data_IF_966526798828
#
_entry.id   IF_966526798828
#
_cell.length_a   1.000
_cell.length_b   1.000
_cell.length_c   1.000
_cell.angle_alpha   90.00
_cell.angle_beta   90.00
_cell.angle_gamma   90.00
#
_symmetry.space_group_name_H-M   'P 1'
#
loop_
_entity.id
_entity.type
_entity.pdbx_description
1 polymer ?
#
# COMPACT_ATOMS: atom_id res chain seq x y z
N UNK A 1 -4.73 92.64 -28.01
CA UNK A 1 -5.29 91.05 -29.14
C UNK A 1 -3.98 90.75 -29.00
N UNK A 2 -3.95 89.82 -28.77
CA UNK A 2 -3.70 88.34 -28.71
C UNK A 2 -2.46 87.50 -30.16
N UNK A 3 -1.48 86.86 -29.35
CA UNK A 3 -0.80 86.27 -28.96
C UNK A 3 -0.87 84.81 -29.45
N UNK A 4 0.50 84.54 -29.65
CA UNK A 4 0.94 83.68 -29.93
C UNK A 4 0.44 81.99 -29.27
N UNK A 5 1.06 80.99 -29.35
CA UNK A 5 2.38 80.37 -30.45
C UNK A 5 2.53 78.84 -30.51
N UNK A 6 2.61 78.05 -31.43
CA UNK A 6 4.23 78.04 -32.02
C UNK A 6 5.44 76.77 -32.45
N UNK A 7 5.85 76.82 -32.93
CA UNK A 7 6.75 75.76 -33.66
C UNK A 7 7.70 74.80 -33.45
N UNK A 8 7.40 73.91 -34.16
CA UNK A 8 9.30 73.16 -33.89
C UNK A 8 9.94 72.64 -33.13
N UNK A 9 10.43 71.58 -32.80
CA UNK A 9 11.76 71.25 -33.21
C UNK A 9 11.59 69.56 -33.18
N UNK A 10 12.60 69.49 -34.15
CA UNK A 10 13.15 67.85 -34.12
C UNK A 10 14.87 68.18 -33.83
N UNK A 11 15.62 67.08 -32.69
CA UNK A 11 16.84 66.89 -32.64
C UNK A 11 17.15 65.23 -33.01
N UNK A 12 18.13 65.10 -33.74
CA UNK A 12 19.01 64.01 -34.28
C UNK A 12 20.12 64.19 -33.20
N UNK A 13 20.36 62.48 -33.31
CA UNK A 13 21.92 61.71 -33.11
C UNK A 13 22.16 60.59 -33.15
N UNK A 14 22.60 60.57 -34.46
CA UNK A 14 23.99 59.53 -34.66
C UNK A 14 24.06 57.88 -33.77
N UNK A 15 23.63 56.69 -35.33
CA UNK A 15 24.43 55.72 -35.50
C UNK A 15 25.48 55.05 -34.60
N UNK A 16 26.13 53.87 -34.74
CA UNK A 16 26.03 53.04 -35.98
C UNK A 16 26.64 51.54 -35.78
N UNK A 17 25.85 50.61 -36.66
CA UNK A 17 26.13 49.34 -37.49
C UNK A 17 27.37 48.38 -36.43
N UNK A 18 27.27 47.31 -36.54
CA UNK A 18 27.29 46.10 -37.11
C UNK A 18 28.32 45.28 -36.63
N UNK A 19 28.52 43.82 -35.91
CA UNK A 19 29.24 42.77 -36.20
C UNK A 19 28.65 41.87 -36.43
N UNK A 20 28.89 40.91 -37.72
CA UNK A 20 28.39 39.49 -38.01
C UNK A 20 29.53 38.32 -37.58
N UNK A 21 28.66 37.90 -36.68
CA UNK A 21 29.96 36.48 -36.21
C UNK A 21 28.63 35.13 -36.36
N UNK A 22 28.31 34.29 -37.15
CA UNK A 22 28.75 32.71 -37.25
C UNK A 22 30.16 32.57 -36.81
N UNK A 23 30.17 31.15 -36.18
CA UNK A 23 29.49 29.96 -36.20
C UNK A 23 29.66 29.08 -34.86
N UNK A 24 29.00 27.77 -34.86
CA UNK A 24 29.28 26.78 -34.09
C UNK A 24 28.20 25.84 -33.53
N UNK A 25 28.04 24.91 -34.26
CA UNK A 25 27.14 23.63 -33.84
C UNK A 25 27.39 23.15 -32.25
N UNK A 26 26.29 23.11 -31.51
CA UNK A 26 26.03 22.69 -30.33
C UNK A 26 24.65 22.15 -30.00
N UNK A 27 25.20 20.75 -30.26
CA UNK A 27 24.21 19.33 -29.14
C UNK A 27 22.74 19.50 -29.60
N UNK A 28 21.84 18.72 -30.15
CA UNK A 28 20.73 18.87 -29.97
C UNK A 28 20.30 18.02 -28.42
N UNK A 29 19.89 18.91 -27.47
CA UNK A 29 19.33 17.93 -26.03
C UNK A 29 18.11 17.17 -26.43
N UNK A 30 18.64 16.20 -26.01
CA UNK A 30 17.53 14.88 -25.74
C UNK A 30 16.70 15.20 -25.42
N UNK A 31 15.44 14.88 -25.58
CA UNK A 31 14.24 14.49 -25.29
C UNK A 31 14.23 14.14 -23.66
N UNK A 32 13.37 15.39 -22.90
CA UNK A 32 13.13 15.60 -21.96
C UNK A 32 11.93 14.95 -21.37
N UNK A 33 12.21 13.04 -21.43
CA UNK A 33 10.99 12.58 -21.25
C UNK A 33 10.80 12.02 -19.83
N UNK A 34 9.57 13.00 -19.23
CA UNK A 34 9.23 12.89 -17.56
C UNK A 34 9.79 11.78 -17.03
N UNK A 35 10.11 12.09 -16.26
CA UNK A 35 10.93 10.47 -15.24
C UNK A 35 9.14 9.75 -14.86
N UNK A 36 9.45 8.51 -15.07
CA UNK A 36 8.09 7.91 -14.91
C UNK A 36 7.84 7.64 -13.43
N UNK A 37 6.91 8.60 -12.91
CA UNK A 37 6.54 8.86 -11.69
C UNK A 37 5.66 7.36 -11.53
N UNK A 38 6.59 6.86 -10.21
CA UNK A 38 5.68 6.03 -9.75
C UNK A 38 3.87 5.11 -9.40
N UNK A 39 3.43 4.71 -10.65
CA UNK A 39 2.14 4.92 -10.74
C UNK A 39 1.54 4.07 -9.62
N UNK A 40 0.82 4.71 -8.83
CA UNK A 40 -0.06 4.43 -7.65
C UNK A 40 -1.16 3.32 -7.85
N UNK A 41 -0.76 2.28 -7.14
CA UNK A 41 -1.50 1.20 -7.15
C UNK A 41 -3.06 1.37 -6.83
N UNK A 42 -3.27 2.75 -6.77
CA UNK A 42 -4.55 2.94 -7.09
C UNK A 42 -5.16 3.60 -8.52
N UNK A 43 -4.54 3.16 -9.57
CA UNK A 43 -4.93 2.81 -10.77
C UNK A 43 -4.65 1.59 -11.34
N UNK A 44 -5.19 0.91 -12.74
CA UNK A 44 -5.12 -0.26 -12.67
C UNK A 44 -3.41 -0.48 -13.81
N UNK A 45 -2.95 0.60 -14.13
CA UNK A 45 -1.82 0.47 -14.88
C UNK A 45 -0.85 0.66 -13.47
N UNK A 46 -0.61 1.37 -12.34
CA UNK A 46 -0.07 1.22 -11.49
C UNK A 46 -0.19 -0.33 -10.66
N UNK A 47 -1.50 -0.68 -10.77
CA UNK A 47 -1.64 -2.07 -10.09
C UNK A 47 -1.47 -2.99 -10.91
N UNK A 48 -1.11 -2.95 -12.41
CA UNK A 48 -0.59 -4.03 -13.16
C UNK A 48 0.90 -3.82 -13.16
N UNK A 49 0.88 -2.67 -13.11
CA UNK A 49 2.95 -2.75 -12.78
C UNK A 49 3.38 -3.28 -11.66
N UNK A 50 2.61 -3.00 -10.42
CA UNK A 50 2.57 -4.29 -9.08
C UNK A 50 2.89 -5.28 -9.57
N UNK A 51 1.82 -5.88 -9.88
CA UNK A 51 1.40 -7.22 -10.03
C UNK A 51 2.26 -8.15 -10.86
N UNK A 52 2.92 -7.21 -12.56
CA UNK A 52 3.53 -8.47 -13.19
C UNK A 52 5.52 -8.13 -12.89
N UNK A 53 5.37 -6.96 -11.52
CA UNK A 53 6.87 -6.65 -11.11
C UNK A 53 7.45 -7.49 -10.53
N UNK A 54 8.36 -8.21 -10.65
CA UNK A 54 8.99 -9.91 -10.04
C UNK A 54 9.47 -9.14 -8.11
N UNK A 55 9.06 -10.28 -7.50
CA UNK A 55 9.36 -9.81 -6.63
C UNK A 55 10.75 -9.61 -6.25
N UNK A 56 11.51 -8.75 -5.74
CA UNK A 56 12.95 -8.77 -5.10
C UNK A 56 13.07 -9.80 -4.30
N UNK A 57 14.12 -10.29 -4.50
CA UNK A 57 14.69 -11.58 -3.36
C UNK A 57 15.80 -11.49 -3.07
N UNK A 58 16.77 -11.69 -1.98
CA UNK A 58 18.17 -11.55 -1.99
C UNK A 58 18.72 -12.02 -3.48
N UNK A 59 20.39 -12.02 -3.58
CA UNK A 59 20.87 -12.55 -4.72
C UNK A 59 21.11 -14.35 -3.97
N UNK A 60 20.70 -15.04 -5.21
CA UNK A 60 21.07 -16.70 -5.10
C UNK A 60 22.55 -16.81 -4.49
N UNK A 61 22.65 -17.82 -4.30
CA UNK A 61 24.42 -18.27 -3.51
C UNK A 61 25.03 -18.09 -4.94
N UNK A 62 25.98 -17.61 -4.99
CA UNK A 62 27.13 -17.19 -6.27
C UNK A 62 27.03 -16.50 -7.52
N UNK A 63 25.47 -15.60 -7.22
CA UNK A 63 25.09 -14.54 -7.93
C UNK A 63 26.01 -13.37 -7.93
N UNK A 64 26.65 -12.25 -8.51
CA UNK A 64 27.34 -11.56 -8.64
C UNK A 64 26.71 -10.49 -7.57
N UNK A 65 27.80 -9.78 -6.54
CA UNK A 65 27.40 -8.81 -5.50
C UNK A 65 26.41 -7.67 -6.25
N UNK A 66 25.65 -7.48 -5.49
CA UNK A 66 24.93 -6.10 -5.40
C UNK A 66 25.59 -5.22 -4.92
N UNK A 67 25.67 -3.62 -5.86
CA UNK A 67 26.60 -2.67 -5.31
C UNK A 67 25.52 -1.98 -4.24
N UNK A 68 26.67 -1.36 -3.20
CA UNK A 68 25.59 -0.52 -1.95
C UNK A 68 24.17 -0.24 -2.48
N UNK A 69 23.94 0.92 -3.21
CA UNK A 69 22.90 1.43 -3.70
C UNK A 69 21.46 0.40 -3.90
N UNK A 70 22.06 -0.68 -4.70
CA UNK A 70 21.14 -2.05 -5.04
C UNK A 70 20.61 -2.08 -3.75
N UNK A 71 21.57 -2.66 -3.14
CA UNK A 71 21.03 -3.08 -1.35
C UNK A 71 20.22 -2.31 -0.87
N UNK A 72 21.13 -0.59 -0.93
CA UNK A 72 19.49 -0.19 -0.15
C UNK A 72 18.14 0.21 -0.60
N UNK A 73 18.55 0.55 -1.52
CA UNK A 73 17.35 -0.17 -2.50
C UNK A 73 16.46 -1.00 -2.52
N UNK A 74 17.13 -2.37 -2.43
CA UNK A 74 16.10 -3.17 -1.78
C UNK A 74 15.38 -3.35 -0.23
N UNK A 75 16.08 -3.02 0.43
CA UNK A 75 15.72 -2.98 2.35
C UNK A 75 15.29 -2.17 2.30
N UNK A 76 14.74 -0.55 1.04
CA UNK A 76 13.90 0.31 1.41
C UNK A 76 12.36 -0.33 1.04
N UNK A 77 12.89 -0.37 -0.31
CA UNK A 77 11.53 -1.43 -0.99
C UNK A 77 10.34 -2.73 -0.03
N UNK A 78 11.52 -3.01 1.35
CA UNK A 78 10.33 -4.02 1.75
C UNK A 78 10.59 -5.23 1.07
N UNK A 79 11.15 -6.23 1.65
CA UNK A 79 10.33 -7.58 1.47
C UNK A 79 8.97 -8.01 1.65
N UNK A 80 8.43 -8.49 0.52
CA UNK A 80 7.28 -8.96 1.23
C UNK A 80 6.98 -10.57 1.49
N UNK A 81 7.01 -10.98 2.74
CA UNK A 81 7.30 -12.00 3.43
C UNK A 81 5.69 -12.54 3.81
N UNK A 82 5.77 -14.15 3.49
CA UNK A 82 4.27 -14.74 3.06
C UNK A 82 3.91 -14.47 4.86
N UNK A 83 2.89 -14.35 5.16
CA UNK A 83 2.18 -14.56 6.88
C UNK A 83 0.72 -15.75 6.77
N UNK A 84 0.50 -15.85 7.61
CA UNK A 84 -0.69 -16.35 7.87
C UNK A 84 -1.52 -16.21 7.46
N UNK A 85 -1.82 -14.77 7.58
CA UNK A 85 -2.97 -13.84 7.06
C UNK A 85 -3.07 -13.42 5.71
N UNK A 86 -1.92 -13.46 4.89
CA UNK A 86 -1.90 -13.50 3.20
C UNK A 86 -2.46 -15.06 2.90
N UNK A 87 -2.07 -16.15 3.84
CA UNK A 87 -2.51 -16.98 3.11
C UNK A 87 -3.86 -17.78 3.43
N UNK A 88 -4.62 -17.11 4.81
CA UNK A 88 -5.81 -16.91 5.23
C UNK A 88 -6.62 -16.28 4.24
N UNK A 89 -6.18 -15.26 4.01
CA UNK A 89 -6.85 -13.96 2.75
C UNK A 89 -7.02 -14.84 1.33
N UNK A 90 -5.79 -15.35 0.56
CA UNK A 90 -6.00 -16.07 -0.26
C UNK A 90 -6.47 -17.22 -0.41
N UNK A 91 -6.53 -17.92 0.12
CA UNK A 91 -7.68 -19.03 0.59
C UNK A 91 -9.17 -18.84 0.72
N UNK A 92 -9.72 -17.63 1.39
CA UNK A 92 -10.54 -16.83 1.42
C UNK A 92 -11.26 -16.71 -0.05
N UNK A 93 -10.06 -15.50 -0.23
CA UNK A 93 -10.84 -14.95 -1.57
C UNK A 93 -11.03 -15.72 -2.97
N UNK A 94 -9.86 -17.22 -3.01
CA UNK A 94 -10.65 -18.32 -3.68
C UNK A 94 -11.81 -18.89 -3.67
N UNK A 95 -11.93 -19.12 -2.51
CA UNK A 95 -13.34 -20.19 -2.16
C UNK A 95 -14.90 -19.25 -2.36
N UNK A 96 -14.39 -17.55 -2.02
CA UNK A 96 -15.41 -16.93 -2.08
C UNK A 96 -15.52 -16.79 -3.32
N UNK A 97 -14.77 -16.35 -4.61
CA UNK A 97 -14.45 -16.65 -5.55
C UNK A 97 -15.09 -17.69 -6.91
N UNK A 98 -15.04 -18.73 -6.01
CA UNK A 98 -15.57 -19.90 -6.82
C UNK A 98 -16.96 -20.05 -6.30
N UNK A 99 -17.35 -19.68 -4.87
CA UNK A 99 -18.72 -19.87 -4.86
C UNK A 99 -19.58 -18.69 -5.64
N UNK A 100 -19.16 -17.60 -6.07
CA UNK A 100 -19.78 -16.60 -6.34
C UNK A 100 -19.86 -16.63 -7.85
N UNK A 101 -19.09 -17.48 -8.77
CA UNK A 101 -18.90 -17.74 -10.05
C UNK A 101 -20.07 -17.99 -10.76
N UNK A 102 -21.58 -18.80 -10.34
CA UNK A 102 -22.56 -18.59 -10.72
C UNK A 102 -23.74 -18.02 -10.34
N UNK A 103 -23.63 -16.96 -9.49
CA UNK A 103 -24.24 -16.17 -8.39
C UNK A 103 -24.64 -15.24 -9.41
N UNK A 104 -25.71 -15.24 -10.32
CA UNK A 104 -26.02 -13.78 -11.16
C UNK A 104 -27.09 -13.23 -10.79
N UNK A 105 -27.63 -13.78 -9.73
CA UNK A 105 -29.64 -12.89 -9.19
C UNK A 105 -29.03 -12.48 -7.84
N UNK A 106 -28.19 -12.80 -6.68
CA UNK A 106 -27.78 -11.95 -5.76
C UNK A 106 -26.15 -11.37 -5.69
N UNK A 107 -25.91 -10.52 -5.05
CA UNK A 107 -24.49 -10.33 -4.24
C UNK A 107 -23.67 -11.57 -3.89
N UNK A 108 -22.27 -11.09 -4.51
CA UNK A 108 -21.16 -12.44 -4.26
C UNK A 108 -21.40 -12.25 -2.51
N UNK A 109 -20.19 -13.59 -1.70
CA UNK A 109 -19.86 -13.64 -0.93
C UNK A 109 -19.01 -12.53 -0.80
N UNK A 110 -18.87 -11.91 0.42
CA UNK A 110 -17.95 -10.92 0.72
C UNK A 110 -16.57 -11.27 1.75
N UNK A 111 -15.56 -10.56 1.88
CA UNK A 111 -14.92 -10.76 3.02
C UNK A 111 -14.50 -9.18 3.23
N UNK A 112 -14.10 -9.46 4.89
CA UNK A 112 -13.41 -8.60 5.97
C UNK A 112 -12.82 -9.00 6.35
N UNK A 113 -11.36 -7.38 6.57
CA UNK A 113 -10.28 -7.90 6.87
C UNK A 113 -9.66 -6.50 8.07
N UNK A 114 -10.06 -6.58 9.02
CA UNK A 114 -9.62 -5.95 9.93
C UNK A 114 -8.30 -6.66 10.90
N UNK A 115 -8.00 -5.62 11.72
CA UNK A 115 -6.73 -5.21 12.50
C UNK A 115 -6.35 -3.82 12.91
N UNK A 116 -5.04 -3.36 13.55
CA UNK A 116 -4.68 -2.05 14.22
C UNK A 116 -4.06 -2.12 13.04
N UNK A 117 -3.69 -0.41 13.05
CA UNK A 117 -2.81 0.17 12.09
C UNK A 117 -1.07 -0.44 12.01
N UNK A 118 -0.80 -0.82 11.09
CA UNK A 118 0.35 -1.63 11.09
C UNK A 118 -0.01 -2.92 10.80
N UNK A 119 -0.65 -3.94 11.06
CA UNK A 119 -1.39 -5.04 11.26
C UNK A 119 -0.78 -5.95 9.50
N UNK A 120 -0.24 -4.76 8.79
CA UNK A 120 0.01 -5.38 7.53
C UNK A 120 -1.04 -6.06 6.00
N UNK A 121 -2.41 -5.67 6.45
CA UNK A 121 -3.65 -5.36 5.58
C UNK A 121 -3.61 -5.25 4.66
N UNK A 122 -2.71 -3.62 3.91
CA UNK A 122 -2.95 -2.98 2.73
C UNK A 122 -1.55 -4.35 2.29
N UNK A 123 -0.54 -4.65 2.78
CA UNK A 123 0.25 -5.73 1.86
C UNK A 123 0.02 -6.62 1.36
N UNK A 124 -1.33 -7.26 2.52
CA UNK A 124 -1.82 -8.86 2.19
C UNK A 124 -2.72 -8.38 1.16
N UNK A 125 -3.88 -7.28 0.88
CA UNK A 125 -4.69 -7.28 0.39
C UNK A 125 -4.02 -7.37 -1.80
N UNK A 126 -2.51 -6.83 -1.54
CA UNK A 126 -2.33 -6.22 -2.92
C UNK A 126 -1.42 -7.32 -2.82
N UNK A 127 -1.31 -8.29 -1.82
CA UNK A 127 -0.47 -9.56 -2.10
C UNK A 127 -1.41 -10.53 -3.33
N UNK A 128 -2.63 -10.62 -2.72
CA UNK A 128 -3.25 -11.55 -2.74
C UNK A 128 -3.85 -11.29 -4.38
N UNK A 129 -4.05 -9.99 -4.36
CA UNK A 129 -4.64 -9.01 -5.61
C UNK A 129 -3.57 -9.36 -6.75
N UNK A 130 -2.55 -9.39 -6.37
CA UNK A 130 -0.97 -9.98 -7.40
C UNK A 130 -1.25 -11.22 -8.16
N UNK A 131 -1.71 -12.20 -6.84
CA UNK A 131 -2.04 -13.03 -6.91
C UNK A 131 -3.18 -13.87 -7.80
N UNK A 132 -4.06 -13.16 -8.02
CA UNK A 132 -5.96 -13.52 -8.79
C UNK A 132 -5.34 -13.02 -9.78
N UNK A 133 -4.80 -11.40 -9.96
CA UNK A 133 -4.12 -11.24 -11.61
C UNK A 133 -3.48 -12.07 -12.49
N UNK A 134 -2.55 -12.63 -11.95
CA UNK A 134 -1.62 -13.63 -12.13
C UNK A 134 -2.35 -14.66 -12.58
N UNK A 135 -2.97 -15.56 -11.58
CA UNK A 135 -3.80 -16.47 -12.09
C UNK A 135 -4.80 -16.52 -12.80
N UNK A 136 -5.26 -15.52 -12.94
CA UNK A 136 -6.41 -15.00 -14.24
C UNK A 136 -5.51 -15.26 -15.57
N UNK A 137 -4.44 -14.32 -15.45
CA UNK A 137 -3.68 -14.20 -16.86
C UNK A 137 -3.00 -15.56 -17.54
N UNK A 138 -2.29 -16.18 -16.16
CA UNK A 138 -2.11 -17.78 -16.76
C UNK A 138 -3.13 -18.76 -17.32
N UNK A 139 -4.43 -18.58 -16.63
CA UNK A 139 -5.34 -19.55 -17.14
C UNK A 139 -5.63 -19.39 -18.55
N UNK A 140 -5.68 -18.20 -18.81
CA UNK A 140 -6.53 -17.74 -19.96
C UNK A 140 -5.78 -17.00 -21.04
N UNK A 141 -4.61 -16.97 -20.70
CA UNK A 141 -3.56 -16.50 -22.01
C UNK A 141 -3.28 -15.13 -21.83
N UNK A 142 -2.10 -14.64 -21.87
CA UNK A 142 -1.84 -12.84 -21.89
C UNK A 142 -3.05 -12.35 -22.62
N UNK A 143 -2.65 -12.65 -24.53
CA UNK A 143 -3.21 -12.44 -25.12
C UNK A 143 -4.74 -12.32 -25.01
N UNK A 144 -5.62 -12.95 -24.50
CA UNK A 144 -6.99 -12.90 -24.12
C UNK A 144 -7.12 -12.57 -23.22
N UNK A 145 -6.36 -12.18 -21.93
CA UNK A 145 -6.87 -11.21 -21.00
C UNK A 145 -6.43 -9.62 -21.41
N UNK A 146 -5.70 -9.70 -22.68
CA UNK A 146 -5.39 -8.22 -23.04
C UNK A 146 -6.16 -7.13 -23.03
N UNK A 147 -6.18 -5.84 -22.15
CA UNK A 147 -7.43 -4.91 -21.70
C UNK A 147 -8.49 -5.08 -20.68
N UNK A 148 -8.06 -6.28 -19.71
CA UNK A 148 -8.86 -7.04 -18.66
C UNK A 148 -8.11 -6.81 -17.37
N UNK A 149 -8.93 -6.27 -16.44
CA UNK A 149 -8.23 -5.43 -15.16
C UNK A 149 -9.38 -6.51 -14.26
N UNK A 150 -8.76 -8.07 -13.87
CA UNK A 150 -9.66 -8.64 -13.18
C UNK A 150 -9.59 -8.38 -11.42
N UNK A 151 -8.42 -7.38 -11.28
CA UNK A 151 -8.84 -7.10 -9.81
C UNK A 151 -9.04 -5.62 -9.70
N UNK A 152 -9.52 -4.76 -8.82
CA UNK A 152 -9.89 -3.62 -8.46
C UNK A 152 -9.05 -3.31 -7.35
N UNK A 153 -8.76 -2.04 -6.86
CA UNK A 153 -8.05 -1.72 -5.70
C UNK A 153 -8.23 -0.31 -5.60
N UNK A 154 -9.04 0.02 -4.21
CA UNK A 154 -9.55 1.03 -4.42
C UNK A 154 -9.17 1.62 -2.50
N UNK A 155 -8.42 2.87 -2.28
CA UNK A 155 -7.85 3.45 -1.13
C UNK A 155 -9.20 4.22 -1.00
N UNK A 156 -10.31 4.00 0.47
CA UNK A 156 -10.92 5.47 1.26
C UNK A 156 -9.95 6.43 1.47
N UNK A 157 -10.00 7.63 1.00
CA UNK A 157 -9.53 8.65 1.27
C UNK A 157 -10.19 8.97 2.69
N UNK A 158 -9.51 10.11 3.07
CA UNK A 158 -9.58 10.82 4.86
C UNK A 158 -11.31 11.60 4.46
N UNK A 159 -12.39 11.01 5.90
CA UNK A 159 -13.39 11.56 5.19
C UNK A 159 -14.87 11.69 4.40
N UNK A 160 -14.16 10.27 3.39
CA UNK A 160 -14.92 10.09 2.03
C UNK A 160 -16.05 10.21 2.49
N UNK A 161 -16.91 10.92 1.20
CA UNK A 161 -18.45 10.51 0.83
C UNK A 161 -18.87 9.61 -0.14
N UNK A 162 -19.71 9.38 -0.03
CA UNK A 162 -20.15 8.15 -1.08
C UNK A 162 -19.90 8.47 -3.11
N UNK A 163 -19.71 10.33 -3.04
CA UNK A 163 -19.72 10.45 -3.87
C UNK A 163 -18.26 10.72 -4.25
N UNK A 164 -17.29 10.91 -3.01
CA UNK A 164 -16.09 10.78 -3.43
C UNK A 164 -15.46 9.36 -3.10
N UNK A 165 -16.41 8.45 -2.78
CA UNK A 165 -16.02 6.93 -3.06
C UNK A 165 -16.14 6.49 -4.16
N UNK A 166 -17.65 6.51 -5.17
CA UNK A 166 -17.56 6.41 -6.26
C UNK A 166 -16.67 7.61 -7.42
N UNK A 167 -16.27 8.30 -7.04
CA UNK A 167 -14.90 9.02 -7.67
C UNK A 167 -13.50 8.30 -7.70
N UNK A 168 -13.25 7.80 -6.74
CA UNK A 168 -12.00 6.57 -6.46
C UNK A 168 -12.36 5.16 -7.02
N UNK A 169 -13.32 4.74 -7.39
CA UNK A 169 -14.00 3.41 -8.16
C UNK A 169 -13.47 4.17 -9.56
N UNK A 170 -13.56 5.22 -9.89
CA UNK A 170 -13.53 5.20 -11.40
C UNK A 170 -12.54 5.93 -11.77
N UNK A 171 -11.69 6.40 -10.89
CA UNK A 171 -10.62 6.59 -11.00
C UNK A 171 -9.34 5.23 -11.19
N UNK A 172 -9.55 4.38 -10.50
CA UNK A 172 -9.04 3.29 -10.79
C UNK A 172 -9.19 2.60 -12.03
N UNK A 173 -10.11 2.63 -12.90
CA UNK A 173 -10.07 2.40 -14.78
C UNK A 173 -9.91 3.38 -15.29
N UNK A 174 -9.69 4.71 -14.62
CA UNK A 174 -9.59 5.55 -15.42
C UNK A 174 -11.02 6.14 -16.59
N UNK A 175 -11.99 5.43 -15.59
CA UNK A 175 -13.59 6.53 -15.93
C UNK A 175 -13.41 7.83 -16.23
N UNK A 176 -14.03 8.52 -16.70
CA UNK A 176 -13.69 10.08 -16.94
C UNK A 176 -14.93 10.35 -16.04
N UNK A 177 -14.43 11.50 -15.13
CA UNK A 177 -15.32 12.18 -14.47
C UNK A 177 -15.65 13.87 -14.25
N UNK A 178 -16.56 14.38 -14.77
CA UNK A 178 -16.75 15.91 -14.84
C UNK A 178 -17.54 16.27 -14.04
N UNK A 179 -17.05 17.81 -13.12
CA UNK A 179 -17.53 18.06 -11.92
C UNK A 179 -19.43 18.34 -11.65
N UNK A 180 -19.95 18.23 -12.80
CA UNK A 180 -21.26 18.18 -12.89
C UNK A 180 -21.75 16.95 -12.42
N UNK A 181 -21.31 15.54 -13.02
CA UNK A 181 -21.90 14.61 -12.46
C UNK A 181 -22.34 14.43 -11.59
N UNK A 182 -23.25 13.71 -11.06
CA UNK A 182 -23.95 13.11 -10.14
C UNK A 182 -23.08 12.06 -9.18
N UNK A 183 -23.44 11.40 -8.68
CA UNK A 183 -23.23 9.94 -8.37
C UNK A 183 -23.61 9.28 -8.30
N UNK A 184 -24.96 9.28 -8.71
CA UNK A 184 -25.68 8.10 -9.42
C UNK A 184 -24.90 7.58 -11.00
N UNK A 185 -24.88 9.44 -11.38
CA UNK A 185 -24.36 9.08 -13.18
C UNK A 185 -22.47 7.95 -12.70
N UNK A 186 -21.89 8.68 -11.86
CA UNK A 186 -20.59 8.42 -11.88
C UNK A 186 -20.58 6.85 -11.45
N UNK A 187 -21.24 5.89 -10.14
CA UNK A 187 -21.67 4.74 -9.87
C UNK A 187 -22.40 4.38 -11.26
N UNK A 188 -22.97 4.34 -12.42
CA UNK A 188 -23.43 4.22 -13.45
C UNK A 188 -22.35 3.61 -14.33
N UNK A 189 -21.18 4.87 -14.76
CA UNK A 189 -20.20 4.52 -15.70
C UNK A 189 -19.69 3.37 -14.70
N UNK A 190 -18.98 3.30 -13.55
CA UNK A 190 -18.31 2.53 -13.17
C UNK A 190 -18.93 1.19 -13.32
N UNK A 191 -19.93 0.62 -12.58
CA UNK A 191 -20.52 -0.40 -12.96
C UNK A 191 -20.69 -0.94 -14.79
N UNK A 192 -20.52 -0.03 -15.41
CA UNK A 192 -20.29 -0.58 -16.56
C UNK A 192 -18.91 -0.48 -17.12
N UNK A 193 -18.02 -0.01 -16.71
CA UNK A 193 -16.53 -0.02 -17.13
C UNK A 193 -15.72 -1.19 -16.07
N UNK A 194 -16.16 -1.67 -15.13
CA UNK A 194 -15.87 -2.85 -14.32
C UNK A 194 -16.66 -4.22 -14.87
N UNK A 195 -18.23 -3.92 -15.45
CA UNK A 195 -18.67 -4.98 -16.08
C UNK A 195 -17.55 -5.28 -17.79
N UNK A 196 -17.38 -4.37 -18.36
CA UNK A 196 -16.71 -4.25 -19.18
C UNK A 196 -15.10 -4.94 -19.21
N UNK A 197 -14.38 -4.42 -18.03
CA UNK A 197 -13.48 -4.74 -17.91
C UNK A 197 -12.90 -6.20 -17.09
N UNK A 198 -14.25 -7.09 -16.79
CA UNK A 198 -14.22 -8.19 -16.48
C UNK A 198 -13.44 -8.06 -14.91
N UNK A 199 -14.04 -6.98 -14.05
CA UNK A 199 -13.75 -6.93 -12.96
C UNK A 199 -13.92 -8.29 -12.01
N UNK A 200 -13.38 -8.95 -11.54
CA UNK A 200 -13.92 -10.67 -10.37
C UNK A 200 -13.27 -10.19 -9.15
N UNK A 201 -12.69 -9.17 -8.65
CA UNK A 201 -12.14 -9.10 -7.33
C UNK A 201 -12.05 -7.51 -7.09
N UNK A 202 -12.81 -6.57 -6.41
CA UNK A 202 -12.80 -5.57 -5.53
C UNK A 202 -12.17 -5.32 -3.97
N UNK A 203 -11.31 -4.66 -3.44
CA UNK A 203 -10.58 -4.52 -2.39
C UNK A 203 -10.90 -3.43 -2.26
N UNK A 204 -11.30 -2.88 -1.47
CA UNK A 204 -11.94 -1.38 -1.07
C UNK A 204 -10.73 -1.31 0.43
N UNK A 205 -9.89 -0.50 1.10
CA UNK A 205 -8.73 -0.50 1.23
C UNK A 205 -9.20 0.73 2.85
N UNK A 206 -9.08 0.87 3.71
CA UNK A 206 -9.00 1.90 4.98
C UNK A 206 -10.88 1.94 4.80
N UNK A 207 -11.67 1.07 4.98
CA UNK A 207 -12.92 1.60 4.61
C UNK A 207 -13.28 2.51 6.26
N UNK A 208 -12.65 2.15 6.98
CA UNK A 208 -13.36 3.02 8.65
C UNK A 208 -13.00 4.67 8.51
N UNK A 209 -12.37 4.95 6.94
CA UNK A 209 -12.43 6.48 6.85
C UNK A 209 -13.40 6.87 5.98
N UNK A 210 -14.22 6.21 5.87
CA UNK A 210 -15.59 6.64 5.26
C UNK A 210 -16.46 7.12 6.31
N UNK A 211 -17.27 8.57 6.43
CA UNK A 211 -18.08 9.26 7.87
C UNK A 211 -19.27 8.49 8.36
N UNK A 212 -18.74 7.34 9.33
CA UNK A 212 -19.99 6.69 9.66
C UNK A 212 -21.14 7.48 10.31
N UNK A 213 -20.85 8.57 11.22
CA UNK A 213 -22.05 9.44 11.75
C UNK A 213 -22.56 10.32 11.37
N UNK A 214 -22.59 10.68 10.31
CA UNK A 214 -23.35 11.76 9.54
C UNK A 214 -24.35 11.05 8.38
N UNK A 215 -25.07 11.64 8.17
CA UNK A 215 -25.92 11.20 6.61
C UNK A 215 -25.05 10.83 5.95
N UNK A 216 -23.78 10.82 5.56
CA UNK A 216 -22.98 10.22 4.37
C UNK A 216 -22.89 9.02 4.97
N UNK A 217 -22.54 8.48 6.03
CA UNK A 217 -22.02 6.98 6.51
C UNK A 217 -23.11 5.94 5.38
N UNK A 218 -24.79 6.43 5.65
CA UNK A 218 -25.80 5.71 5.40
C UNK A 218 -25.76 5.49 4.22
N UNK A 219 -25.40 6.38 3.22
CA UNK A 219 -25.09 6.65 1.94
C UNK A 219 -24.01 5.92 1.32
N UNK A 220 -22.70 6.17 1.80
CA UNK A 220 -21.88 5.29 1.74
C UNK A 220 -21.91 3.51 1.72
N UNK A 221 -22.96 3.63 2.97
CA UNK A 221 -23.50 1.57 3.13
C UNK A 221 -23.93 1.25 1.50
N UNK A 222 -25.20 2.36 1.18
CA UNK A 222 -25.83 2.00 0.43
C UNK A 222 -25.14 2.15 -1.17
N UNK A 223 -24.29 2.96 -1.19
CA UNK A 223 -23.54 2.94 -2.42
C UNK A 223 -22.31 1.64 -2.84
N UNK A 224 -21.78 1.11 -1.50
CA UNK A 224 -21.14 -0.09 -1.64
C UNK A 224 -22.09 -1.08 -1.75
N UNK A 225 -23.51 -1.27 -1.25
CA UNK A 225 -24.50 -2.11 -1.59
C UNK A 225 -24.90 -2.59 -3.44
N UNK A 226 -25.16 -1.00 -3.36
CA UNK A 226 -25.67 -0.75 -4.86
C UNK A 226 -24.48 -1.03 -5.76
N UNK A 227 -23.02 -1.18 -5.72
CA UNK A 227 -21.80 -1.15 -6.14
C UNK A 227 -21.74 -2.97 -5.91
N UNK A 228 -21.70 -3.50 -4.84
CA UNK A 228 -21.94 -5.16 -5.14
C UNK A 228 -22.78 -5.78 -5.36
N UNK A 229 -24.11 -5.18 -5.77
CA UNK A 229 -25.50 -5.85 -6.38
C UNK A 229 -25.14 -5.44 -7.75
N UNK A 230 -24.34 -5.08 -8.36
CA UNK A 230 -24.20 -4.23 -9.94
C UNK A 230 -22.80 -4.94 -10.22
N UNK A 231 -21.99 -4.76 -9.65
CA UNK A 231 -20.83 -5.59 -10.21
C UNK A 231 -20.54 -7.04 -9.89
N UNK A 232 -20.70 -7.54 -10.55
CA UNK A 232 -20.19 -9.37 -10.35
C UNK A 232 -18.74 -9.64 -10.13
N UNK A 233 -18.50 -9.32 -9.14
CA UNK A 233 -16.96 -9.41 -7.93
C UNK A 233 -16.98 -9.68 -6.75
N UNK A 234 -16.13 -10.49 -6.51
CA UNK A 234 -16.35 -10.96 -5.13
C UNK A 234 -15.18 -9.17 -4.34
N UNK A 235 -16.13 -8.90 -3.21
CA UNK A 235 -15.40 -7.58 -2.47
C UNK A 235 -14.97 -8.61 -1.22
N UNK A 236 -13.93 -7.33 -0.85
CA UNK A 236 -12.85 -7.39 0.46
C UNK A 236 -12.65 -5.95 0.65
N UNK A 237 -13.15 -6.22 2.29
CA UNK A 237 -13.44 -4.70 2.79
C UNK A 237 -11.72 -4.65 3.93
N UNK A 238 -11.22 -3.66 4.02
CA UNK A 238 -10.48 -3.77 4.49
C UNK A 238 -10.23 -2.46 5.78
N UNK A 239 -9.61 -2.75 7.09
CA UNK A 239 -9.65 -1.28 7.86
C UNK A 239 -9.77 -1.75 9.91
N UNK A 240 -9.97 -0.72 10.56
CA UNK A 240 -9.50 -0.53 11.43
C UNK A 240 -10.88 -1.05 12.05
N UNK A 241 -11.13 -1.97 13.04
CA UNK A 241 -12.55 -2.49 13.65
C UNK A 241 -13.38 -2.37 12.47
N UNK A 242 -13.61 -3.02 11.83
CA UNK A 242 -14.58 -2.53 10.58
C UNK A 242 -15.82 -2.99 11.02
N UNK A 243 -15.85 -4.55 11.79
CA UNK A 243 -17.02 -5.28 12.39
C UNK A 243 -18.07 -4.33 13.41
N UNK A 244 -17.23 -2.95 13.84
CA UNK A 244 -17.91 -2.40 15.23
C UNK A 244 -18.35 -1.19 14.41
N UNK A 245 -17.94 -1.00 12.77
CA UNK A 245 -18.38 0.38 12.20
C UNK A 245 -19.35 0.59 11.73
N UNK A 246 -19.99 1.39 11.93
CA UNK A 246 -21.83 1.73 11.70
C UNK A 246 -21.84 1.36 9.87
N UNK A 247 -21.29 1.40 9.21
CA UNK A 247 -20.95 0.58 8.00
C UNK A 247 -21.03 -0.96 7.92
N UNK A 248 -20.86 -1.41 9.09
CA UNK A 248 -21.24 -3.23 9.01
C UNK A 248 -22.44 -3.49 10.67
N UNK A 249 -22.79 -2.79 10.82
CA UNK A 249 -23.53 -2.74 12.17
C UNK A 249 -25.17 -1.99 11.75
N UNK A 250 -25.97 -2.53 12.31
CA UNK A 250 -27.60 -2.03 12.59
C UNK A 250 -27.98 -2.55 11.25
N UNK A 251 -29.45 -2.18 10.93
CA UNK A 251 -30.49 -2.79 9.92
C UNK A 251 -29.74 -2.76 8.59
N UNK A 252 -28.94 -1.91 8.60
CA UNK A 252 -28.71 -1.70 6.72
C UNK A 252 -27.07 -2.07 6.69
N UNK A 253 -26.55 -2.15 8.01
CA UNK A 253 -25.05 -2.81 8.15
C UNK A 253 -25.21 -4.20 7.92
N UNK A 254 -25.95 -5.03 8.47
CA UNK A 254 -26.29 -6.22 8.68
C UNK A 254 -26.64 -7.04 7.62
N UNK A 255 -26.93 -6.40 6.42
CA UNK A 255 -27.19 -7.03 5.17
C UNK A 255 -25.81 -7.41 4.18
N UNK A 256 -24.42 -6.38 4.62
CA UNK A 256 -23.18 -6.38 4.39
C UNK A 256 -22.73 -7.39 5.16
N UNK A 257 -22.87 -7.55 6.27
CA UNK A 257 -22.09 -7.98 7.67
C UNK A 257 -22.50 -9.70 7.23
N UNK A 258 -23.98 -9.91 7.26
CA UNK A 258 -24.46 -11.54 7.10
C UNK A 258 -24.16 -12.16 5.81
N UNK A 259 -22.79 -11.39 5.02
CA UNK A 259 -22.71 -12.18 3.76
C UNK A 259 -20.97 -11.99 4.26
N UNK A 260 -20.25 -11.46 5.23
CA UNK A 260 -18.73 -11.35 5.16
C UNK A 260 -18.45 -12.52 5.63
N UNK A 261 -17.42 -12.80 5.59
CA UNK A 261 -16.42 -13.96 6.19
C UNK A 261 -15.20 -12.85 7.05
N UNK A 262 -14.72 -13.38 7.88
CA UNK A 262 -13.67 -12.21 8.75
C UNK A 262 -12.65 -12.87 8.78
N UNK A 263 -11.44 -11.83 8.29
CA UNK A 263 -10.13 -12.15 8.78
C UNK A 263 -9.85 -11.32 9.54
N UNK A 264 -9.10 -11.65 10.93
CA UNK A 264 -8.45 -10.50 12.04
C UNK A 264 -6.83 -10.39 11.70
N UNK A 265 -6.26 -9.74 11.12
CA UNK A 265 -4.58 -9.32 11.22
C UNK A 265 -4.47 -8.99 12.67
N UNK A 266 -4.61 -9.52 13.50
CA UNK A 266 -3.83 -9.35 15.13
C UNK A 266 -2.12 -9.43 14.75
N UNK A 267 -2.15 -9.13 16.24
CA UNK A 267 -0.48 -9.30 16.57
C UNK A 267 -0.19 -10.95 16.93
N UNK A 268 0.94 -11.19 16.29
CA UNK A 268 1.72 -12.12 16.59
C UNK A 268 1.85 -12.86 17.66
N UNK A 269 1.26 -13.64 18.05
CA UNK A 269 1.87 -14.52 19.39
C UNK A 269 3.05 -14.59 19.62
N UNK A 270 3.49 -14.80 20.87
CA UNK A 270 5.16 -15.47 21.13
C UNK A 270 5.04 -16.91 20.53
N UNK A 271 4.04 -17.41 20.98
CA UNK A 271 3.85 -19.09 20.36
C UNK A 271 2.31 -19.27 20.78
N UNK A 272 1.80 -20.27 19.76
CA UNK A 272 0.35 -20.71 19.65
C UNK A 272 0.50 -22.17 19.53
N UNK A 273 0.25 -22.73 21.36
CA UNK A 273 0.51 -24.11 21.26
C UNK A 273 1.64 -24.43 21.23
N UNK A 274 2.56 -25.34 20.86
CA UNK A 274 3.61 -26.14 20.10
C UNK A 274 4.21 -24.54 18.82
N UNK A 275 3.41 -23.88 17.96
CA UNK A 275 4.04 -23.30 16.93
C UNK A 275 4.66 -21.91 17.56
N UNK A 276 5.30 -21.70 17.21
CA UNK A 276 5.81 -19.92 17.89
C UNK A 276 6.15 -19.22 16.23
N UNK A 277 4.67 -18.99 15.56
CA UNK A 277 4.92 -18.11 14.70
C UNK A 277 5.28 -16.79 14.72
N UNK A 278 5.73 -15.81 15.91
CA UNK A 278 6.17 -14.67 15.58
C UNK A 278 7.66 -14.62 15.53
N UNK A 279 8.72 -16.18 15.88
CA UNK A 279 9.84 -16.62 15.74
C UNK A 279 10.34 -17.14 14.07
N UNK A 280 9.14 -17.27 13.43
CA UNK A 280 8.92 -17.75 12.29
C UNK A 280 8.65 -16.76 11.03
N UNK A 281 7.93 -15.59 11.62
CA UNK A 281 8.08 -14.40 10.95
C UNK A 281 9.54 -13.82 11.24
N UNK A 282 10.31 -13.60 12.39
CA UNK A 282 11.41 -13.10 12.13
C UNK A 282 12.48 -13.73 11.23
N UNK A 283 12.67 -15.45 11.33
CA UNK A 283 13.39 -16.30 10.22
C UNK A 283 13.21 -15.95 9.22
N UNK A 284 11.93 -15.56 8.49
CA UNK A 284 11.68 -15.33 7.42
C UNK A 284 12.16 -14.31 7.15
N UNK A 285 11.63 -13.20 7.51
CA UNK A 285 12.29 -11.82 7.03
C UNK A 285 13.86 -11.37 7.26
N UNK A 286 14.70 -12.32 8.52
CA UNK A 286 16.12 -12.59 8.26
C UNK A 286 16.84 -13.33 7.16
N UNK A 287 16.04 -14.00 6.14
CA UNK A 287 16.10 -15.05 5.07
C UNK A 287 16.15 -14.17 3.77
N UNK A 288 15.75 -12.94 4.11
CA UNK A 288 15.11 -12.01 3.17
C UNK A 288 16.14 -10.88 3.27
N UNK A 289 17.40 -11.01 4.38
CA UNK A 289 18.62 -9.48 4.49
C UNK A 289 19.55 -9.81 3.24
N UNK A 290 19.85 -9.04 2.59
CA UNK A 290 21.08 -8.93 1.73
C UNK A 290 22.32 -7.92 2.58
N UNK A 291 22.54 -9.21 3.79
CA UNK A 291 23.80 -8.48 4.64
C UNK A 291 24.64 -9.56 4.68
N UNK A 292 26.36 -9.22 4.56
CA UNK A 292 27.19 -10.29 4.25
C UNK A 292 27.85 -10.54 5.43
N UNK A 293 27.70 -10.11 6.40
CA UNK A 293 28.17 -10.34 7.42
C UNK A 293 27.40 -10.82 8.79
N UNK A 294 25.73 -10.97 8.58
CA UNK A 294 25.15 -11.49 9.13
C UNK A 294 24.86 -12.62 8.92
N UNK A 295 24.55 -13.65 10.04
CA UNK A 295 24.99 -14.95 10.51
C UNK A 295 22.84 -15.66 10.63
N UNK A 296 22.43 -16.17 9.53
CA UNK A 296 21.47 -16.92 9.57
C UNK A 296 21.14 -17.46 11.47
N UNK A 297 19.91 -17.37 11.55
CA UNK A 297 19.17 -17.61 13.32
C UNK A 297 19.59 -16.70 14.46
N UNK A 298 20.83 -15.62 14.07
CA UNK A 298 20.70 -14.26 14.78
C UNK A 298 19.63 -13.51 15.47
N UNK A 299 18.33 -13.34 14.66
CA UNK A 299 17.61 -12.46 14.63
C UNK A 299 16.28 -13.66 15.74
N UNK A 300 15.98 -15.14 15.20
CA UNK A 300 15.33 -15.43 15.52
C UNK A 300 15.61 -15.94 17.31
N UNK A 301 17.10 -16.12 17.66
CA UNK A 301 17.34 -15.67 18.51
C UNK A 301 16.95 -14.57 19.84
N UNK A 302 17.19 -13.75 19.06
CA UNK A 302 16.34 -12.67 19.74
C UNK A 302 14.61 -12.52 19.65
N UNK A 303 14.10 -13.64 19.21
CA UNK A 303 12.59 -12.90 19.48
C UNK A 303 11.35 -12.94 20.55
N UNK A 304 12.55 -12.89 21.59
CA UNK A 304 11.84 -12.33 23.12
C UNK A 304 11.76 -11.25 23.02
N UNK A 305 12.89 -10.49 22.47
CA UNK A 305 13.68 -9.19 22.74
C UNK A 305 12.90 -8.51 21.65
N UNK A 306 12.93 -8.93 20.50
CA UNK A 306 12.21 -8.11 19.89
C UNK A 306 10.52 -8.58 19.52
N UNK A 307 10.16 -9.48 20.04
CA UNK A 307 8.76 -9.24 20.83
C UNK A 307 7.95 -8.39 21.69
N UNK A 308 8.79 -7.95 22.92
CA UNK A 308 8.82 -7.24 23.90
C UNK A 308 8.87 -5.71 23.16
N UNK A 309 10.10 -5.62 21.92
CA UNK A 309 10.02 -3.89 21.04
C UNK A 309 8.68 -3.86 20.31
N UNK A 310 8.05 -4.57 19.89
CA UNK A 310 7.18 -4.57 18.95
C UNK A 310 5.51 -4.80 19.56
N UNK A 311 5.23 -5.31 20.16
CA UNK A 311 4.29 -6.34 20.82
C UNK A 311 3.85 -7.49 19.72
N UNK A 312 4.75 -7.99 19.23
CA UNK A 312 4.20 -8.87 18.03
C UNK A 312 3.86 -8.02 16.67
N UNK A 313 3.85 -7.03 16.60
CA UNK A 313 3.12 -6.20 15.58
C UNK A 313 3.94 -6.50 13.63
N UNK A 314 3.78 -6.91 13.01
CA UNK A 314 4.41 -7.27 12.10
C UNK A 314 4.76 -5.65 11.09
N UNK A 315 4.16 -4.72 11.43
CA UNK A 315 4.47 -3.14 10.57
C UNK A 315 5.54 -2.56 11.85
N UNK A 316 5.68 -2.83 13.16
CA UNK A 316 6.58 -1.97 14.01
C UNK A 316 8.01 -3.00 13.82
N UNK A 317 7.80 -4.43 13.52
CA UNK A 317 8.92 -5.51 13.29
C UNK A 317 9.76 -5.19 11.95
N UNK A 318 9.05 -5.08 11.12
CA UNK A 318 9.21 -4.73 9.53
C UNK A 318 10.15 -3.18 9.36
N UNK A 319 9.53 -2.25 10.30
CA UNK A 319 10.18 -0.97 10.48
C UNK A 319 11.92 -1.34 10.93
N UNK A 320 11.55 -2.17 12.22
CA UNK A 320 12.52 -2.36 13.12
C UNK A 320 13.77 -2.98 12.39
N UNK A 321 13.89 -3.99 11.24
CA UNK A 321 14.84 -5.19 11.24
C UNK A 321 15.38 -4.32 9.51
N UNK A 322 14.40 -3.50 8.79
CA UNK A 322 14.45 -2.46 7.80
C UNK A 322 15.59 -1.28 8.52
N UNK A 323 15.30 -0.83 9.00
CA UNK A 323 16.31 0.60 9.54
C UNK A 323 17.71 -0.37 9.93
N UNK A 324 17.63 -1.49 10.78
CA UNK A 324 19.03 -1.71 11.45
C UNK A 324 19.51 -2.44 10.56
N UNK A 325 18.92 -3.37 9.35
CA UNK A 325 19.24 -3.20 7.92
C UNK A 325 20.36 -2.20 7.02
N UNK A 326 19.28 -1.16 7.05
CA UNK A 326 19.98 -0.17 6.32
C UNK A 326 21.46 0.52 7.13
N UNK A 327 21.30 0.64 8.48
CA UNK A 327 21.96 1.44 9.45
C UNK A 327 23.43 0.37 8.92
N UNK A 328 23.54 -0.74 8.99
CA UNK A 328 24.54 -1.72 9.48
C UNK A 328 24.90 -1.70 7.80
N UNK A 329 24.37 -1.28 6.71
CA UNK A 329 25.20 -1.29 5.01
C UNK A 329 25.66 0.36 5.31
N UNK A 330 24.91 1.32 6.12
CA UNK A 330 25.56 2.95 5.77
C UNK A 330 27.24 2.68 6.58
N UNK A 331 26.93 1.79 8.26
CA UNK A 331 27.85 1.95 8.94
C UNK A 331 29.37 0.75 8.34
N UNK A 332 29.08 -0.08 7.54
CA UNK A 332 29.94 -1.10 6.94
C UNK A 332 30.09 -2.51 7.97
N UNK A 333 28.78 -2.41 8.65
CA UNK A 333 29.09 -3.79 10.20
C UNK A 333 28.58 -4.54 9.15
N UNK A 334 27.63 -4.74 8.27
CA UNK A 334 26.61 -5.51 7.83
C UNK A 334 26.08 -6.31 8.18
N UNK A 335 25.43 -6.23 9.48
CA UNK A 335 24.71 -7.34 11.00
C UNK A 335 24.11 -6.92 11.17
N UNK A 336 22.87 -7.29 11.73
CA UNK A 336 22.34 -6.80 12.85
C UNK A 336 22.31 -7.38 14.30
N UNK A 337 22.56 -6.54 15.39
CA UNK A 337 22.96 -7.26 16.34
C UNK A 337 21.54 -6.42 17.11
N UNK A 338 21.87 -6.93 19.19
CA UNK A 338 20.76 -6.55 19.84
C UNK A 338 20.74 -4.82 19.76
N UNK A 339 22.39 -4.35 19.77
CA UNK A 339 22.92 -3.02 20.00
C UNK A 339 22.04 -2.06 18.97
N UNK A 340 22.51 -2.75 17.80
CA UNK A 340 21.73 -1.89 17.13
C UNK A 340 20.06 -1.82 16.81
N UNK A 341 20.00 -2.86 17.22
CA UNK A 341 18.25 -2.85 17.31
C UNK A 341 17.71 -2.02 18.45
N UNK A 342 18.60 -1.63 19.34
CA UNK A 342 18.20 -0.96 21.01
C UNK A 342 18.67 0.56 20.49
N UNK A 343 19.41 0.72 19.59
CA UNK A 343 19.08 2.09 19.34
C UNK A 343 18.80 3.01 18.45
N UNK A 344 17.50 2.20 18.01
CA UNK A 344 16.77 2.20 16.59
C UNK A 344 15.13 2.83 17.42
N UNK A 345 14.80 4.02 17.59
CA UNK A 345 13.38 4.12 17.88
C UNK A 345 12.37 3.92 17.00
N UNK A 346 11.38 3.12 17.62
CA UNK A 346 10.22 2.86 17.23
C UNK A 346 8.91 3.60 17.06
N UNK A 347 7.50 3.41 16.40
CA UNK A 347 6.68 4.20 16.48
C UNK A 347 5.81 4.27 17.85
N UNK A 348 5.41 5.66 18.08
CA UNK A 348 4.68 6.14 19.66
C UNK A 348 4.06 4.99 20.30
N UNK A 349 3.70 4.08 19.72
CA UNK A 349 2.68 2.65 20.09
C UNK A 349 3.46 1.54 20.79
N UNK A 350 4.79 1.63 19.89
CA UNK A 350 5.44 0.21 20.01
C UNK A 350 6.43 0.74 21.04
N UNK A 351 7.00 2.06 21.31
CA UNK A 351 7.92 2.65 22.44
C UNK A 351 7.00 2.90 23.83
N UNK A 352 5.57 3.11 23.96
CA UNK A 352 4.50 3.31 24.55
C UNK A 352 4.52 1.89 25.59
N UNK A 353 4.73 0.87 24.55
CA UNK A 353 4.69 -0.74 25.22
C UNK A 353 5.82 -1.14 25.91
N UNK A 354 7.23 -0.76 25.26
CA UNK A 354 8.49 -0.83 25.66
C UNK A 354 8.58 0.05 26.87
N UNK A 355 8.80 -0.93 28.01
CA UNK A 355 9.26 -0.39 29.06
C UNK A 355 10.61 -1.19 29.71
N UNK A 356 11.90 -0.84 28.94
CA UNK A 356 13.06 -1.44 29.26
C UNK A 356 12.46 -1.67 31.04
N UNK A 357 13.15 -2.81 31.41
CA UNK A 357 13.71 -3.42 32.95
C UNK A 357 14.08 -2.45 33.37
N UNK A 358 13.99 -1.64 33.92
CA UNK A 358 14.51 -0.74 35.00
C UNK A 358 16.27 -1.61 35.70
N UNK A 359 17.07 -1.35 35.95
CA UNK A 359 18.33 -2.49 36.19
C UNK A 359 17.70 -2.53 37.65
N UNK A 360 17.76 -3.29 38.61
CA UNK A 360 17.43 -3.65 40.06
C UNK A 360 18.36 -2.67 40.63
N UNK A 361 18.08 -1.46 41.03
CA UNK A 361 19.42 -0.52 42.19
C UNK A 361 19.87 -1.82 43.11
N UNK A 362 21.02 -1.79 42.87
CA UNK A 362 21.44 -2.86 44.26
C UNK A 362 21.26 -2.36 46.19
N UNK A 363 20.57 -2.87 46.22
CA UNK A 363 20.65 -2.51 47.63
C UNK A 363 21.89 -2.22 48.28
N UNK A 364 22.85 -1.38 48.49
CA UNK A 364 23.81 -1.22 49.30
C UNK A 364 23.62 -1.33 50.76
N UNK A 365 23.70 -2.58 51.21
CA UNK A 365 23.64 -2.99 52.59
C UNK A 365 25.12 -2.62 53.05
N UNK A 366 25.16 -1.22 53.77
CA UNK A 366 25.90 -0.82 54.85
C UNK A 366 24.71 -0.91 55.89
N UNK A 367 25.61 -1.91 56.65
CA UNK A 367 25.28 -1.89 58.40
C UNK A 367 26.70 -1.27 58.66
N UNK A 368 26.75 -0.79 60.12
CA UNK A 368 27.91 -0.41 61.13
C UNK A 368 26.91 -1.09 62.04
#
# INVERSE_FOLDING_TARGET
>A
MNASPGTSDASARRSPRAADRSPSAAASTADDTPDPQQRSVTTWDGFQAFATTPVAAPPPPGAPRRSLEERLAYHSRFVTVRTPAIDALAKNVRTLMVLGRHQAVTARPSLIVTGPAGAGKTTALLQVGRACHLAHTRRHGPAATAGQAPVAYVLVPPAASAKTLAIEFARYLGTPVTAGMSQAQITGAVCHTYTAARVQLVMIDEIHRLNPRTTTGAQSADLIKDLTERIGATFVYAGIDVTTTPLFTGVRGAQLAGRASLIDCAAFPARLGDEEPFRDLITAMESALDLRHHQPGTLPRLAPYLHERTAGRIGSLARLIRQAAITALLDGTERITKTTLAAIRLDHLAEQHYQPRARPRSRNTNTP
#
